data_IF_880426139456
#
_entry.id   IF_880426139456
#
_cell.length_a   1.000
_cell.length_b   1.000
_cell.length_c   1.000
_cell.angle_alpha   90.00
_cell.angle_beta   90.00
_cell.angle_gamma   90.00
#
_symmetry.space_group_name_H-M   'P 1'
#
loop_
_entity.id
_entity.type
_entity.pdbx_description
1 polymer ?
#
# COMPACT_ATOMS: atom_id res chain seq x y z
N UNK A 1 -35.14 -29.50 -46.27
CA UNK A 1 -34.33 -30.18 -47.39
C UNK A 1 -33.13 -28.57 -47.76
N UNK A 2 -31.90 -29.81 -47.78
CA UNK A 2 -30.40 -29.15 -47.67
C UNK A 2 -29.83 -28.66 -47.15
N UNK A 3 -29.30 -30.10 -46.38
CA UNK A 3 -28.10 -29.68 -45.64
C UNK A 3 -26.67 -28.86 -46.79
N UNK A 4 -26.19 -28.43 -45.48
CA UNK A 4 -25.07 -27.53 -45.98
C UNK A 4 -24.03 -27.76 -45.41
N UNK A 5 -23.10 -28.82 -45.83
CA UNK A 5 -21.74 -29.28 -45.08
C UNK A 5 -20.61 -27.97 -45.45
N UNK A 6 -20.26 -27.71 -44.31
CA UNK A 6 -18.74 -26.51 -44.77
C UNK A 6 -17.95 -27.17 -43.62
N UNK A 7 -16.99 -27.87 -44.22
CA UNK A 7 -15.53 -28.95 -43.46
C UNK A 7 -14.79 -27.64 -44.01
N UNK A 8 -13.89 -26.97 -42.79
CA UNK A 8 -12.99 -25.98 -43.17
C UNK A 8 -11.65 -26.64 -42.45
N UNK A 9 -11.08 -27.30 -42.97
CA UNK A 9 -9.75 -28.12 -42.66
C UNK A 9 -8.54 -27.02 -42.47
N UNK A 10 -8.38 -26.70 -41.47
CA UNK A 10 -6.88 -25.82 -41.29
C UNK A 10 -5.84 -26.65 -40.79
N UNK A 11 -5.58 -27.33 -41.82
CA UNK A 11 -4.14 -27.84 -41.67
C UNK A 11 -3.20 -27.19 -42.39
N UNK A 12 -2.37 -26.52 -41.59
CA UNK A 12 -1.14 -25.86 -42.01
C UNK A 12 0.05 -26.53 -41.05
N UNK A 13 0.88 -27.44 -41.20
CA UNK A 13 2.12 -28.07 -41.30
C UNK A 13 3.20 -27.31 -41.65
N UNK A 14 3.32 -26.07 -41.28
CA UNK A 14 4.34 -25.72 -41.50
C UNK A 14 5.63 -25.66 -39.98
N UNK A 15 6.39 -27.07 -40.21
CA UNK A 15 7.15 -27.34 -38.66
C UNK A 15 8.05 -26.25 -39.33
N UNK A 16 8.96 -25.52 -38.29
CA UNK A 16 10.19 -24.87 -38.50
C UNK A 16 11.33 -25.42 -38.32
N UNK A 17 12.15 -26.21 -38.91
CA UNK A 17 13.05 -27.33 -39.08
C UNK A 17 14.14 -26.53 -37.41
N UNK A 18 14.73 -26.76 -36.68
CA UNK A 18 15.45 -26.10 -36.23
C UNK A 18 17.12 -25.78 -36.36
N UNK A 19 17.43 -24.72 -36.49
CA UNK A 19 18.75 -24.38 -36.45
C UNK A 19 19.97 -25.25 -36.56
N UNK A 20 20.79 -25.53 -37.01
CA UNK A 20 22.29 -26.49 -36.61
C UNK A 20 22.61 -25.84 -35.01
N UNK A 21 22.92 -26.60 -34.16
CA UNK A 21 23.76 -26.22 -32.93
C UNK A 21 24.98 -25.79 -33.09
N UNK A 22 25.36 -24.22 -33.06
CA UNK A 22 26.96 -23.86 -32.75
C UNK A 22 26.93 -23.99 -31.88
N UNK A 23 28.32 -24.43 -31.51
CA UNK A 23 29.04 -24.98 -30.34
C UNK A 23 29.59 -23.33 -29.86
N UNK A 24 28.45 -23.37 -28.33
CA UNK A 24 28.66 -22.38 -27.40
C UNK A 24 30.06 -22.20 -27.15
N UNK A 25 31.12 -21.17 -27.16
CA UNK A 25 32.42 -20.81 -25.83
C UNK A 25 31.85 -20.95 -24.77
N UNK A 26 32.60 -21.51 -23.88
CA UNK A 26 32.11 -21.44 -22.41
C UNK A 26 32.47 -20.33 -21.66
N UNK A 27 31.43 -19.69 -21.09
CA UNK A 27 31.54 -19.12 -20.81
C UNK A 27 31.53 -19.36 -19.10
N UNK A 28 33.05 -19.21 -18.23
CA UNK A 28 32.92 -19.54 -16.56
C UNK A 28 31.38 -18.41 -16.14
N UNK A 29 31.04 -19.74 -15.98
CA UNK A 29 30.17 -19.55 -14.55
C UNK A 29 30.19 -18.78 -12.96
N UNK A 30 30.09 -17.40 -13.26
CA UNK A 30 30.23 -16.49 -12.22
C UNK A 30 28.87 -16.93 -11.07
N UNK A 31 28.80 -17.90 -10.18
CA UNK A 31 27.86 -17.92 -9.61
C UNK A 31 27.98 -16.58 -8.84
N UNK A 32 27.13 -15.79 -8.68
CA UNK A 32 26.55 -15.61 -7.92
C UNK A 32 26.00 -15.90 -6.56
N UNK A 33 26.23 -17.37 -5.72
CA UNK A 33 25.78 -17.15 -4.91
C UNK A 33 24.83 -15.79 -4.08
N UNK A 34 23.67 -16.19 -4.23
CA UNK A 34 22.44 -15.76 -3.63
C UNK A 34 22.46 -16.58 -2.37
N UNK A 35 23.79 -15.59 -1.41
CA UNK A 35 23.43 -16.58 -0.08
C UNK A 35 22.22 -15.73 0.78
N UNK A 36 21.20 -16.50 0.73
CA UNK A 36 20.14 -16.24 2.21
C UNK A 36 21.09 -16.39 3.24
N UNK A 37 21.58 -15.81 3.74
CA UNK A 37 22.06 -15.43 4.90
C UNK A 37 20.97 -14.78 5.56
N UNK A 38 19.93 -15.99 6.39
CA UNK A 38 19.77 -16.08 7.57
C UNK A 38 20.64 -15.80 8.67
N UNK A 39 20.95 -14.69 8.90
CA UNK A 39 22.31 -13.84 9.43
C UNK A 39 22.23 -13.14 10.62
N UNK A 40 21.55 -13.81 11.77
CA UNK A 40 20.92 -13.01 13.24
C UNK A 40 22.29 -12.11 13.52
N UNK A 41 21.60 -10.93 13.71
CA UNK A 41 22.28 -10.06 14.32
C UNK A 41 23.83 -9.58 15.31
N UNK A 42 24.67 -8.61 14.42
CA UNK A 42 25.61 -7.99 15.32
C UNK A 42 26.00 -6.67 14.58
N UNK A 43 25.74 -5.67 15.64
CA UNK A 43 25.61 -4.16 15.48
C UNK A 43 26.56 -3.71 14.25
N UNK A 44 26.27 -4.31 13.01
CA UNK A 44 26.43 -3.23 11.77
C UNK A 44 25.22 -2.16 11.85
N UNK A 45 26.29 -0.74 11.72
CA UNK A 45 25.07 0.52 11.49
C UNK A 45 24.59 -0.17 10.04
N UNK A 46 22.94 -0.78 10.16
CA UNK A 46 22.68 -1.08 9.31
C UNK A 46 21.88 0.09 8.09
N UNK A 47 23.09 0.48 7.47
CA UNK A 47 22.46 1.63 6.22
C UNK A 47 21.06 1.96 5.33
N UNK A 48 20.32 1.24 6.65
CA UNK A 48 18.68 1.41 6.23
C UNK A 48 17.96 0.89 4.77
N UNK A 49 19.05 0.70 4.19
CA UNK A 49 18.72 -0.14 2.95
C UNK A 49 17.92 -1.10 2.76
N UNK A 50 17.70 -1.63 3.82
CA UNK A 50 16.26 -3.22 4.17
C UNK A 50 14.74 -2.60 4.36
N UNK A 51 15.43 -1.81 4.87
CA UNK A 51 14.17 -0.90 5.84
C UNK A 51 13.14 0.01 4.70
N UNK A 52 14.22 0.66 3.76
CA UNK A 52 14.07 1.53 2.53
C UNK A 52 13.57 0.78 1.50
N UNK A 53 13.55 -0.74 1.64
CA UNK A 53 13.24 -1.41 0.13
C UNK A 53 12.00 -1.89 0.78
N UNK A 54 11.82 -1.97 2.37
CA UNK A 54 10.22 -2.84 2.87
C UNK A 54 9.33 -1.32 2.51
N UNK A 55 9.71 -0.11 2.43
CA UNK A 55 9.13 0.60 2.30
C UNK A 55 8.48 0.96 1.04
N UNK A 56 9.63 1.14 0.15
CA UNK A 56 9.45 0.96 -1.74
C UNK A 56 8.63 -0.19 -1.96
N UNK A 57 8.50 -1.16 -1.73
CA UNK A 57 7.69 -2.52 -1.89
C UNK A 57 6.04 -2.15 -1.22
N UNK A 58 6.12 -1.56 -0.37
CA UNK A 58 4.83 -1.37 0.34
C UNK A 58 4.07 -0.06 -0.31
N UNK A 59 5.02 1.07 -0.88
CA UNK A 59 4.81 1.98 -1.19
C UNK A 59 4.54 2.63 -2.48
N UNK A 60 5.23 1.50 -3.45
CA UNK A 60 5.23 1.26 -4.74
C UNK A 60 4.14 2.00 -5.45
N UNK A 61 4.27 3.20 -6.80
CA UNK A 61 3.68 2.81 -7.49
C UNK A 61 2.89 2.11 -8.78
N UNK A 62 2.43 1.31 -8.19
CA UNK A 62 1.98 -0.03 -8.85
C UNK A 62 0.28 -0.18 -8.08
N UNK A 63 -0.65 0.18 -9.29
CA UNK A 63 -1.94 -0.22 -9.33
C UNK A 63 -2.88 1.45 -8.94
N UNK A 64 -3.90 1.46 -8.87
CA UNK A 64 -4.71 2.79 -9.01
C UNK A 64 -5.20 2.41 -7.54
N UNK A 65 -4.96 1.85 -6.50
CA UNK A 65 -5.18 1.62 -5.04
C UNK A 65 -4.33 2.81 -3.77
N UNK A 66 -5.04 3.69 -3.07
CA UNK A 66 -4.55 4.28 -2.32
C UNK A 66 -4.40 4.05 -0.87
N UNK A 67 -4.29 2.76 -0.57
CA UNK A 67 -4.08 2.08 0.20
C UNK A 67 -2.71 0.74 0.13
N UNK A 68 -1.95 0.35 0.22
CA UNK A 68 -1.09 -1.00 0.29
C UNK A 68 -1.78 -2.31 0.36
N UNK A 69 -1.62 -3.31 -0.10
CA UNK A 69 -1.73 -4.58 -0.04
C UNK A 69 -2.14 -4.97 1.77
N UNK A 70 -3.32 -5.36 1.92
CA UNK A 70 -3.36 -5.56 3.45
C UNK A 70 -2.69 -6.53 3.78
N UNK A 71 -2.20 -7.65 3.44
CA UNK A 71 -1.44 -8.20 3.36
C UNK A 71 -0.21 -8.22 3.93
N UNK A 72 0.30 -7.49 3.17
CA UNK A 72 2.01 -6.81 2.95
C UNK A 72 1.57 -5.93 4.15
N UNK A 73 0.82 -5.05 3.95
CA UNK A 73 0.60 -4.18 5.37
C UNK A 73 0.87 -4.50 6.94
N UNK A 74 -0.08 -5.55 6.90
CA UNK A 74 0.09 -6.22 8.22
C UNK A 74 1.67 -6.69 8.65
N UNK A 75 1.85 -7.66 7.33
CA UNK A 75 3.48 -8.21 7.93
C UNK A 75 4.59 -7.37 8.00
N UNK A 76 4.55 -6.00 7.43
CA UNK A 76 5.55 -4.67 7.96
C UNK A 76 4.93 -4.65 9.47
N UNK A 77 3.54 -4.30 9.41
CA UNK A 77 3.60 -3.85 11.02
C UNK A 77 4.12 -4.59 11.65
N UNK A 78 3.74 -5.79 11.74
CA UNK A 78 4.16 -6.59 12.81
C UNK A 78 5.43 -7.37 12.43
N UNK A 79 6.71 -6.65 11.58
CA UNK A 79 7.97 -6.61 12.02
C UNK A 79 8.85 -5.13 12.41
N UNK A 80 7.58 -4.15 12.65
CA UNK A 80 7.90 -2.48 12.65
C UNK A 80 8.55 -2.31 13.91
N UNK A 81 7.91 -3.45 15.41
CA UNK A 81 8.14 -3.63 16.38
C UNK A 81 9.94 -3.63 16.41
N UNK A 82 10.53 -4.13 15.96
CA UNK A 82 11.68 -4.66 15.37
C UNK A 82 12.60 -3.76 14.46
N UNK A 83 11.99 -2.99 13.74
CA UNK A 83 12.58 -2.05 12.73
C UNK A 83 12.91 -0.81 13.47
N UNK A 84 14.42 -0.47 13.20
CA UNK A 84 14.48 1.26 13.32
C UNK A 84 13.87 2.10 12.74
N UNK A 85 13.28 2.87 13.56
CA UNK A 85 12.48 3.78 13.24
C UNK A 85 13.32 5.20 12.53
N UNK A 86 14.65 5.25 13.16
CA UNK A 86 15.38 5.93 12.15
C UNK A 86 15.90 5.95 10.90
N UNK A 87 15.48 4.68 10.19
CA UNK A 87 15.92 4.25 9.15
C UNK A 87 14.48 3.72 8.47
N UNK A 88 13.28 3.67 9.12
CA UNK A 88 12.08 3.31 8.40
C UNK A 88 11.41 5.33 7.94
N UNK A 89 12.03 5.96 9.07
CA UNK A 89 11.10 7.26 8.89
C UNK A 89 11.27 8.24 7.82
N UNK A 90 12.65 8.40 7.48
CA UNK A 90 13.46 8.96 6.13
C UNK A 90 12.92 8.64 5.27
N UNK A 91 12.27 6.89 5.46
CA UNK A 91 12.67 5.57 4.14
C UNK A 91 10.98 6.41 3.95
N UNK A 92 9.92 6.57 4.74
CA UNK A 92 8.60 7.28 4.73
C UNK A 92 8.48 8.60 4.26
N UNK A 93 8.87 9.23 4.52
CA UNK A 93 8.98 10.87 4.13
C UNK A 93 10.08 10.99 2.96
N UNK A 94 10.49 10.36 2.40
CA UNK A 94 10.76 9.92 1.08
C UNK A 94 9.72 9.70 -0.08
N UNK A 95 8.99 8.71 0.46
CA UNK A 95 7.76 8.38 -0.34
C UNK A 95 6.12 9.22 -0.48
N UNK A 96 6.43 10.48 0.77
CA UNK A 96 5.31 11.35 1.50
C UNK A 96 5.82 12.25 0.51
N UNK A 97 6.95 12.54 -0.18
CA UNK A 97 7.63 14.00 -0.90
C UNK A 97 6.67 14.21 -2.15
N UNK A 98 6.34 15.91 -2.46
CA UNK A 98 5.39 16.08 -3.99
C UNK A 98 5.85 15.67 -4.91
N UNK A 99 7.55 15.08 -5.29
CA UNK A 99 7.85 14.86 -6.21
C UNK A 99 7.39 13.06 -6.55
N UNK A 100 6.59 12.39 -5.73
CA UNK A 100 6.36 11.21 -5.84
C UNK A 100 4.76 11.13 -6.20
N UNK A 101 4.14 10.46 -7.27
CA UNK A 101 2.67 9.99 -7.23
C UNK A 101 1.91 10.11 -5.97
N UNK A 102 1.01 10.78 -6.52
CA UNK A 102 -0.10 10.59 -5.25
C UNK A 102 -0.51 9.04 -4.78
N UNK A 103 -0.29 8.29 -5.37
CA UNK A 103 -0.44 7.09 -5.28
C UNK A 103 0.47 6.48 -4.30
N UNK A 104 1.79 6.59 -4.40
CA UNK A 104 2.58 6.60 -3.17
C UNK A 104 2.70 7.08 -1.74
N UNK A 105 2.54 8.61 -1.81
CA UNK A 105 1.82 9.42 -1.17
C UNK A 105 0.94 8.85 -0.07
N UNK A 106 0.17 8.37 -0.84
CA UNK A 106 -1.56 7.73 -0.25
C UNK A 106 -1.45 6.81 0.62
N UNK A 107 -0.25 6.01 -0.13
CA UNK A 107 0.24 4.57 0.68
C UNK A 107 1.04 4.53 1.90
N UNK A 108 2.09 5.62 1.54
CA UNK A 108 2.83 6.15 2.77
C UNK A 108 1.95 6.66 4.10
N UNK A 109 1.25 7.35 3.46
CA UNK A 109 0.10 7.77 4.92
C UNK A 109 -0.55 6.79 5.19
N UNK A 110 -1.10 5.90 4.83
CA UNK A 110 -1.69 4.40 5.34
C UNK A 110 -0.73 3.60 6.25
N UNK A 111 0.53 3.91 5.80
CA UNK A 111 1.70 2.99 6.77
C UNK A 111 2.05 3.81 8.06
N UNK A 112 1.99 4.83 7.91
CA UNK A 112 2.41 5.64 8.91
C UNK A 112 1.00 5.81 9.42
N UNK A 113 0.14 5.62 9.37
CA UNK A 113 -1.36 5.51 10.35
C UNK A 113 -1.18 4.35 10.95
N UNK A 114 -0.74 2.80 10.08
CA UNK A 114 -1.03 1.80 10.11
C UNK A 114 0.18 1.63 11.73
N UNK A 115 1.49 2.41 11.43
CA UNK A 115 2.30 2.51 12.55
C UNK A 115 1.89 3.08 13.93
N UNK A 116 1.52 4.12 13.94
CA UNK A 116 0.82 5.17 15.00
C UNK A 116 -0.27 4.02 15.65
N UNK A 117 -1.25 2.82 15.50
CA UNK A 117 -1.96 2.28 15.97
C UNK A 117 -2.04 1.16 16.23
N UNK A 118 -0.55 0.69 16.20
CA UNK A 118 -0.03 -0.95 16.37
C UNK A 118 0.70 -0.37 17.67
N UNK A 119 0.20 -1.67 18.44
CA UNK A 119 0.89 -1.77 19.77
C UNK A 119 2.74 -2.06 19.65
N UNK A 120 3.55 -1.56 20.71
CA UNK A 120 4.77 -1.92 20.25
C UNK A 120 5.39 -1.15 18.85
N UNK A 121 4.96 -0.39 18.71
CA UNK A 121 5.77 0.69 17.96
C UNK A 121 5.26 2.33 17.88
N UNK A 122 5.79 2.61 19.56
CA UNK A 122 5.62 3.75 20.15
C UNK A 122 6.85 4.51 19.20
N UNK A 123 8.04 3.44 19.26
CA UNK A 123 9.08 4.31 18.82
C UNK A 123 8.96 5.10 17.52
N UNK A 124 8.14 4.27 16.73
CA UNK A 124 7.91 5.02 15.19
C UNK A 124 6.95 6.49 15.54
N UNK A 125 5.83 6.20 16.61
CA UNK A 125 4.87 7.44 16.80
C UNK A 125 5.75 8.40 17.11
N UNK A 126 6.72 8.27 18.04
CA UNK A 126 7.44 9.51 18.70
C UNK A 126 8.01 10.25 17.40
N UNK A 127 8.64 8.83 16.41
CA UNK A 127 9.58 9.87 15.39
C UNK A 127 8.59 10.81 14.74
N UNK A 128 7.38 9.98 13.97
CA UNK A 128 6.28 10.62 13.08
C UNK A 128 5.63 12.17 13.95
N UNK A 129 5.69 11.85 15.40
CA UNK A 129 4.97 13.13 16.13
C UNK A 129 5.92 14.46 16.19
N UNK A 130 7.54 14.08 16.22
CA UNK A 130 8.66 15.34 15.80
C UNK A 130 8.16 16.13 14.71
N UNK A 131 7.83 15.52 13.44
CA UNK A 131 7.51 15.65 12.40
C UNK A 131 6.40 15.87 11.54
N UNK A 132 5.33 16.19 12.50
CA UNK A 132 3.70 16.05 12.39
C UNK A 132 3.58 17.25 11.64
N UNK A 133 4.08 18.58 12.18
CA UNK A 133 3.63 19.68 11.58
C UNK A 133 4.33 19.71 10.24
N UNK A 134 5.34 19.34 9.42
CA UNK A 134 5.43 19.28 7.98
C UNK A 134 4.70 18.43 7.62
N UNK A 135 3.91 17.14 7.81
CA UNK A 135 3.03 16.40 7.11
C UNK A 135 1.73 17.17 7.57
N UNK A 136 1.33 18.09 7.80
CA UNK A 136 -0.49 19.02 7.95
C UNK A 136 -0.11 19.39 6.87
N UNK A 137 0.96 20.11 5.50
CA UNK A 137 0.37 20.45 4.39
C UNK A 137 0.44 19.24 3.66
N UNK A 138 0.09 18.22 3.76
CA UNK A 138 -0.91 16.90 2.73
C UNK A 138 -2.53 17.05 2.74
N UNK A 139 -2.65 17.58 3.73
CA UNK A 139 -4.07 18.07 4.03
C UNK A 139 -4.80 19.09 2.97
N UNK A 140 -3.79 19.53 2.07
CA UNK A 140 -4.25 20.78 1.27
C UNK A 140 -3.90 19.80 0.04
N UNK A 141 -3.30 18.53 -0.46
CA UNK A 141 -2.92 18.26 -1.84
C UNK A 141 -4.19 18.16 -2.76
N UNK A 142 -3.64 18.47 -4.11
CA UNK A 142 -5.28 18.47 -4.46
C UNK A 142 -6.11 17.11 -4.82
N UNK A 143 -5.08 15.88 -4.66
CA UNK A 143 -6.02 14.78 -4.72
C UNK A 143 -7.07 14.12 -3.66
N UNK A 144 -8.36 14.12 -3.49
CA UNK A 144 -8.93 13.79 -2.47
C UNK A 144 -8.72 12.73 -1.55
N UNK A 145 -8.07 12.11 -2.46
CA UNK A 145 -8.17 10.15 -1.31
C UNK A 145 -6.53 10.49 -1.05
N UNK A 146 -6.09 11.29 -1.11
CA UNK A 146 -4.49 11.91 -0.79
C UNK A 146 -5.41 12.53 0.89
N UNK A 147 -5.39 13.64 0.45
CA UNK A 147 -6.31 14.88 1.75
C UNK A 147 -7.00 13.38 2.90
N UNK A 148 -7.63 12.51 1.99
CA UNK A 148 -8.43 11.75 2.94
C UNK A 148 -7.70 10.77 3.92
N UNK A 149 -6.74 10.53 3.40
CA UNK A 149 -5.32 9.30 4.40
C UNK A 149 -4.93 10.22 4.86
N UNK A 150 -4.13 11.47 4.90
CA UNK A 150 -3.47 12.47 5.27
C UNK A 150 -4.22 12.94 6.55
N UNK A 151 -5.50 12.87 6.84
CA UNK A 151 -6.30 13.51 7.68
C UNK A 151 -5.90 12.41 8.85
N UNK A 152 -6.35 10.69 8.46
CA UNK A 152 -6.28 10.03 8.97
C UNK A 152 -4.95 10.31 9.65
N UNK A 153 -4.36 9.97 8.95
CA UNK A 153 -2.94 9.52 9.68
C UNK A 153 -2.09 10.91 10.51
N UNK A 154 -2.68 12.06 10.29
CA UNK A 154 -2.57 13.27 11.16
C UNK A 154 -3.68 12.69 12.13
N UNK A 155 -4.47 12.39 12.33
CA UNK A 155 -6.01 12.04 13.30
C UNK A 155 -4.74 10.61 14.58
N UNK A 156 -4.56 10.19 13.97
CA UNK A 156 -3.62 8.57 14.49
C UNK A 156 -2.78 9.31 15.15
N UNK A 157 -1.86 10.39 14.65
CA UNK A 157 -0.68 11.24 15.09
C UNK A 157 -1.31 12.42 16.38
N UNK A 158 -2.46 12.24 16.86
CA UNK A 158 -3.31 13.28 17.76
C UNK A 158 -2.80 14.56 17.01
N UNK A 159 -2.41 15.15 15.95
CA UNK A 159 -2.18 16.32 15.45
C UNK A 159 -3.48 17.16 14.77
N UNK A 160 -4.40 15.98 14.65
CA UNK A 160 -5.89 16.50 13.52
C UNK A 160 -6.25 17.56 14.27
N UNK A 161 -6.68 18.44 14.22
CA UNK A 161 -7.14 19.57 14.45
C UNK A 161 -8.81 19.46 14.91
N UNK A 162 -9.82 18.60 15.46
CA UNK A 162 -11.02 18.27 15.69
C UNK A 162 -11.87 18.30 14.40
N UNK A 163 -11.86 18.02 13.60
CA UNK A 163 -12.74 18.14 12.64
C UNK A 163 -13.74 16.98 12.97
N UNK A 164 -14.39 16.36 13.62
CA UNK A 164 -15.26 14.82 13.60
C UNK A 164 -16.02 14.98 12.43
N UNK A 165 -15.48 13.79 11.72
CA UNK A 165 -15.77 13.29 10.73
C UNK A 165 -17.73 13.02 10.79
N UNK A 166 -18.54 14.10 11.15
CA UNK A 166 -20.34 13.87 11.16
C UNK A 166 -20.27 12.54 10.54
N UNK A 167 -20.84 11.62 11.21
CA UNK A 167 -20.92 10.65 11.15
C UNK A 167 -21.98 10.93 10.30
N UNK A 168 -22.60 10.03 8.79
CA UNK A 168 -23.94 10.88 7.90
C UNK A 168 -25.07 9.88 9.52
N UNK A 169 -25.11 11.47 10.17
CA UNK A 169 -26.90 10.95 10.64
C UNK A 169 -27.70 10.45 9.88
N UNK A 170 -27.84 8.89 10.42
CA UNK A 170 -28.70 8.13 9.49
C UNK A 170 -30.63 9.00 9.97
N UNK A 171 -30.74 9.49 9.19
CA UNK A 171 -31.79 10.38 9.76
C UNK A 171 -33.11 9.28 10.39
N UNK A 172 -33.48 9.60 11.63
CA UNK A 172 -34.95 8.92 12.34
C UNK A 172 -36.07 8.54 10.98
N UNK A 173 -36.33 7.52 11.24
CA UNK A 173 -37.37 6.84 9.78
C UNK A 173 -38.43 7.60 10.63
N UNK A 174 -39.55 8.17 9.87
CA UNK A 174 -40.38 8.69 9.80
C UNK A 174 -41.52 8.37 10.79
N UNK A 175 -42.09 8.77 11.93
CA UNK A 175 -42.57 8.58 12.88
C UNK A 175 -43.83 7.66 11.64
N UNK A 176 -44.15 6.90 11.88
CA UNK A 176 -45.72 6.30 11.34
C UNK A 176 -46.93 7.03 12.22
N UNK A 177 -47.54 7.71 11.41
CA UNK A 177 -48.71 8.60 12.38
C UNK A 177 -49.65 7.15 11.92
N UNK A 178 -49.94 5.99 12.66
CA UNK A 178 -51.19 5.99 13.07
C UNK A 178 -52.60 7.15 13.66
N UNK A 179 -52.92 7.45 11.95
CA UNK A 179 -53.63 8.20 12.32
C UNK A 179 -55.04 7.03 13.12
N UNK A 180 -55.35 7.32 14.12
CA UNK A 180 -56.59 6.44 14.60
C UNK A 180 -57.63 7.20 13.54
N UNK A 181 -58.36 5.76 13.20
CA UNK A 181 -59.92 5.36 12.41
C UNK A 181 -60.72 4.96 13.51
N UNK A 182 -60.90 5.47 14.64
CA UNK A 182 -61.80 5.38 15.94
C UNK A 182 -62.89 6.57 15.68
N UNK A 183 -63.89 6.65 14.97
CA UNK A 183 -65.07 6.99 14.72
C UNK A 183 -66.25 7.49 14.38
N UNK A 184 -66.90 5.95 14.81
CA UNK A 184 -68.41 6.57 14.99
C UNK A 184 -69.38 6.27 13.82
N UNK A 185 -70.42 5.16 14.28
CA UNK A 185 -71.56 5.08 14.00
C UNK A 185 -72.01 3.93 12.96
#
# INVERSE_FOLDING_TARGET
RRRGNVGGGWGNTNTPQPPPRQSAPSYEAHTTSTSSSAGRAGGAATDGAYERHLVQDLCGAGGARAAPPPDKLRAFVENAATLDADAVGPALLEELDDAKPWQSRAKACAVVEALCRADGCEHHLGYFSEVADDLQGLESASNLALRKQARRMLSALGVAGDAPAAAPRRAPPPASTEADLLGGF
#
